data_IF_321283029534
#
_entry.id   IF_321283029534
#
_cell.length_a   1.000
_cell.length_b   1.000
_cell.length_c   1.000
_cell.angle_alpha   90.00
_cell.angle_beta   90.00
_cell.angle_gamma   90.00
#
_symmetry.space_group_name_H-M   'P 1'
#
loop_
_entity.id
_entity.type
_entity.pdbx_description
1 polymer ?
#
# COMPACT_ATOMS: atom_id res chain seq x y z
N UNK A 1 -8.10 -21.55 -23.09
CA UNK A 1 -9.36 -20.59 -21.86
C UNK A 1 -8.57 -20.85 -20.69
N UNK A 2 -8.92 -19.58 -20.05
CA UNK A 2 -7.89 -19.37 -18.79
C UNK A 2 -8.84 -20.07 -17.66
N UNK A 3 -8.30 -20.78 -16.71
CA UNK A 3 -8.50 -21.41 -15.14
C UNK A 3 -9.65 -20.81 -14.51
N UNK A 4 -10.53 -20.10 -13.95
CA UNK A 4 -11.04 -19.98 -13.00
C UNK A 4 -10.21 -19.55 -11.84
N UNK A 5 -10.09 -20.98 -11.08
CA UNK A 5 -9.14 -21.11 -10.23
C UNK A 5 -7.47 -20.41 -10.22
N UNK A 6 -7.11 -20.22 -10.89
CA UNK A 6 -5.57 -19.77 -10.88
C UNK A 6 -5.69 -18.34 -10.96
N UNK A 7 -6.84 -17.64 -11.25
CA UNK A 7 -6.77 -16.19 -11.33
C UNK A 7 -8.02 -15.80 -9.93
N UNK A 8 -8.56 -16.57 -9.33
CA UNK A 8 -8.99 -16.68 -7.70
C UNK A 8 -8.09 -16.47 -6.59
N UNK A 9 -7.36 -17.33 -7.03
CA UNK A 9 -5.62 -17.60 -5.61
C UNK A 9 -4.67 -16.46 -6.50
N UNK A 10 -4.37 -15.85 -7.49
CA UNK A 10 -3.54 -14.97 -7.53
C UNK A 10 -4.24 -13.53 -7.09
N UNK A 11 -5.69 -13.46 -7.26
CA UNK A 11 -6.29 -12.39 -6.66
C UNK A 11 -5.85 -12.65 -4.97
N UNK A 12 -6.46 -13.47 -4.60
CA UNK A 12 -6.25 -14.12 -3.04
C UNK A 12 -4.62 -13.80 -2.15
N UNK A 13 -3.94 -13.56 -3.38
CA UNK A 13 -2.25 -14.00 -2.60
C UNK A 13 -2.14 -11.84 -3.02
N UNK A 14 -2.35 -11.43 -3.51
CA UNK A 14 -2.29 -10.26 -3.99
C UNK A 14 -3.02 -9.39 -2.84
N UNK A 15 -4.61 -10.06 -2.20
CA UNK A 15 -4.97 -9.40 -1.08
C UNK A 15 -4.25 -9.58 0.19
N UNK A 16 -4.11 -10.81 0.27
CA UNK A 16 -3.16 -11.21 1.74
C UNK A 16 -1.84 -10.11 1.46
N UNK A 17 -0.97 -10.59 0.82
CA UNK A 17 0.29 -9.34 0.34
C UNK A 17 -0.28 -7.67 0.95
N UNK A 18 -1.24 -7.06 0.02
CA UNK A 18 -2.05 -5.65 1.01
C UNK A 18 -2.40 -5.79 2.27
N UNK A 19 -2.50 -6.63 2.56
CA UNK A 19 -3.16 -6.82 4.10
C UNK A 19 -1.83 -6.72 4.87
N UNK A 20 -0.73 -7.55 4.33
CA UNK A 20 0.58 -7.65 5.27
C UNK A 20 1.13 -6.28 5.09
N UNK A 21 1.35 -6.09 4.14
CA UNK A 21 1.92 -4.26 3.85
C UNK A 21 1.25 -3.66 4.71
N UNK A 22 0.05 -3.58 4.47
CA UNK A 22 -0.72 -1.77 5.57
C UNK A 22 -0.63 -2.41 6.82
N UNK A 23 -0.44 -4.03 7.60
CA UNK A 23 0.19 -4.28 9.17
C UNK A 23 1.30 -3.58 9.25
N UNK A 24 2.40 -3.61 8.50
CA UNK A 24 3.33 -3.12 8.87
C UNK A 24 4.03 -1.56 8.48
N UNK A 25 2.73 -0.95 7.68
CA UNK A 25 2.84 -0.14 7.37
C UNK A 25 1.84 1.06 8.97
N UNK A 26 1.68 0.23 9.34
CA UNK A 26 0.69 0.63 10.63
C UNK A 26 1.69 0.49 12.15
N UNK A 27 2.50 -0.55 12.15
CA UNK A 27 3.29 -0.82 12.61
C UNK A 27 4.66 0.30 12.96
N UNK A 28 5.21 0.82 11.81
CA UNK A 28 5.65 2.07 11.46
C UNK A 28 4.89 3.38 12.05
N UNK A 29 3.91 3.45 11.63
CA UNK A 29 3.07 4.85 11.85
C UNK A 29 3.30 4.49 13.85
N UNK A 30 3.09 3.49 14.60
CA UNK A 30 2.98 3.14 16.03
C UNK A 30 4.22 3.84 16.59
N UNK A 31 5.42 3.42 15.67
CA UNK A 31 7.02 3.56 15.83
C UNK A 31 7.11 5.18 16.57
N UNK A 32 6.29 5.77 15.25
CA UNK A 32 6.35 7.29 15.37
C UNK A 32 5.49 8.03 15.74
N UNK A 33 5.11 7.27 16.52
CA UNK A 33 4.19 8.00 18.15
C UNK A 33 3.05 8.69 17.63
N UNK A 34 2.35 8.57 16.92
CA UNK A 34 1.41 9.41 15.99
C UNK A 34 0.08 9.36 16.94
N UNK A 35 -0.44 10.58 17.87
CA UNK A 35 -1.33 10.48 18.46
C UNK A 35 -2.68 11.58 17.82
N UNK A 36 -3.41 10.83 17.35
CA UNK A 36 -4.75 12.13 17.14
C UNK A 36 -5.82 12.60 18.47
N UNK A 37 -5.56 13.51 17.94
CA UNK A 37 -6.22 14.63 19.37
C UNK A 37 -7.99 14.41 19.20
N UNK A 38 -8.43 14.47 20.16
CA UNK A 38 -9.65 13.92 20.57
C UNK A 38 -10.63 15.08 19.79
N UNK A 39 -10.42 16.41 20.29
CA UNK A 39 -10.97 17.56 19.70
C UNK A 39 -10.68 18.10 18.30
N UNK A 40 -10.13 17.06 17.97
CA UNK A 40 -10.08 17.36 16.08
C UNK A 40 -11.51 17.08 15.17
N UNK A 41 -11.23 17.97 14.76
CA UNK A 41 -13.27 18.25 13.18
C UNK A 41 -12.87 16.48 12.83
N UNK A 42 -12.02 16.53 12.11
CA UNK A 42 -11.92 14.77 12.07
C UNK A 42 -11.51 13.79 12.88
N UNK A 43 -12.57 13.13 13.51
CA UNK A 43 -12.27 12.19 14.59
C UNK A 43 -11.71 10.81 14.86
N UNK A 44 -11.62 10.40 13.13
CA UNK A 44 -10.78 9.72 12.68
C UNK A 44 -9.89 9.38 12.78
N UNK A 45 -9.06 8.28 13.88
CA UNK A 45 -7.52 8.57 14.09
C UNK A 45 -6.92 7.96 12.56
N UNK A 46 -5.69 8.40 12.58
CA UNK A 46 -5.07 7.83 11.07
C UNK A 46 -4.77 6.33 11.09
N UNK A 47 -4.79 5.33 11.96
CA UNK A 47 -4.74 4.10 12.28
C UNK A 47 -5.90 3.39 11.30
N UNK A 48 -7.28 4.14 11.37
CA UNK A 48 -8.39 3.94 10.94
C UNK A 48 -8.43 4.63 9.55
N UNK A 49 -8.13 5.68 9.36
CA UNK A 49 -8.06 6.48 8.14
C UNK A 49 -7.32 5.82 7.13
N UNK A 50 -6.54 5.26 7.51
CA UNK A 50 -5.60 4.21 6.34
C UNK A 50 -6.32 2.71 5.49
N UNK A 51 -6.59 3.05 4.41
CA UNK A 51 -7.61 2.22 3.56
C UNK A 51 -6.51 1.67 2.40
N UNK A 52 -6.73 0.21 1.96
CA UNK A 52 -6.23 -0.04 0.99
C UNK A 52 -7.25 -0.57 0.09
N UNK A 53 -7.21 -0.09 -1.46
CA UNK A 53 -8.21 -0.55 -2.27
C UNK A 53 -7.27 -1.76 -3.61
N UNK A 54 -8.18 -2.22 -4.11
CA UNK A 54 -7.58 -3.69 -5.39
C UNK A 54 -8.86 -3.36 -5.92
N UNK A 55 -8.36 -2.76 -7.53
CA UNK A 55 -9.11 -2.77 -8.80
C UNK A 55 -8.55 -4.14 -10.06
N UNK A 56 -10.00 -4.63 -10.00
CA UNK A 56 -9.87 -5.93 -11.43
C UNK A 56 -9.90 -5.51 -12.54
N UNK A 57 -9.12 -5.87 -13.43
CA UNK A 57 -9.41 -6.02 -14.71
C UNK A 57 -9.40 -7.09 -15.22
N UNK A 58 -10.35 -7.52 -15.85
CA UNK A 58 -10.91 -8.36 -16.80
C UNK A 58 -10.96 -10.27 -15.51
N UNK A 59 -11.25 -9.52 -14.64
CA UNK A 59 -11.44 -10.58 -13.51
C UNK A 59 -9.99 -10.55 -12.33
N UNK A 60 -8.55 -10.03 -13.05
CA UNK A 60 -7.48 -10.06 -12.14
C UNK A 60 -7.26 -9.02 -11.66
N UNK A 61 -6.63 -8.80 -10.69
CA UNK A 61 -5.76 -7.69 -10.21
C UNK A 61 -4.99 -6.74 -10.39
N UNK A 62 -5.22 -5.70 -10.28
CA UNK A 62 -4.58 -4.74 -11.81
C UNK A 62 -3.49 -3.70 -11.28
N UNK A 63 -4.74 -3.45 -10.05
CA UNK A 63 -3.72 -1.80 -9.46
C UNK A 63 -4.23 -2.31 -7.63
N UNK A 64 -2.99 -1.58 -7.18
CA UNK A 64 -3.16 -1.73 -5.44
C UNK A 64 -2.83 -0.31 -5.40
N UNK A 65 -3.65 0.13 -4.69
CA UNK A 65 -3.90 1.68 -4.14
C UNK A 65 -3.50 2.10 -2.49
N UNK A 66 -2.92 2.30 -1.74
CA UNK A 66 -3.14 3.45 -0.77
C UNK A 66 -4.00 4.41 -0.56
N UNK A 67 -4.95 4.48 0.10
CA UNK A 67 -6.20 5.61 0.38
C UNK A 67 -5.25 6.32 1.52
N UNK A 68 -4.49 7.53 1.68
CA UNK A 68 -4.01 7.73 3.07
C UNK A 68 -4.95 9.27 3.04
N UNK A 69 -5.01 10.04 4.41
CA UNK A 69 -5.42 11.15 4.58
C UNK A 69 -4.22 12.32 4.40
N UNK A 70 -4.42 13.07 4.01
CA UNK A 70 -3.69 14.79 4.09
C UNK A 70 -2.75 14.25 4.75
N UNK A 71 -3.18 14.64 6.02
CA UNK A 71 -1.98 14.95 7.22
C UNK A 71 -0.92 13.55 7.60
N UNK A 72 -1.44 12.25 6.93
CA UNK A 72 -0.47 11.55 6.95
C UNK A 72 0.62 12.01 6.14
N UNK A 73 0.30 12.12 4.54
CA UNK A 73 0.90 13.10 3.80
C UNK A 73 2.11 14.19 4.25
N UNK A 74 1.70 14.34 5.62
CA UNK A 74 2.53 15.59 5.82
C UNK A 74 3.77 14.58 6.51
N UNK A 75 3.01 13.75 7.60
CA UNK A 75 3.74 13.04 8.33
C UNK A 75 5.09 12.67 7.18
N UNK A 76 4.89 11.90 6.36
CA UNK A 76 5.57 11.11 5.44
C UNK A 76 6.44 12.28 4.56
N UNK A 77 6.21 13.39 4.54
CA UNK A 77 7.30 14.30 3.41
C UNK A 77 7.94 15.18 5.09
N UNK A 78 8.00 15.16 6.33
CA UNK A 78 8.28 15.82 7.30
C UNK A 78 7.19 17.27 7.22
N UNK A 79 6.27 17.92 6.88
CA UNK A 79 5.95 18.83 6.86
C UNK A 79 5.14 19.09 8.06
N UNK A 80 4.66 20.14 8.48
CA UNK A 80 3.78 20.92 9.60
C UNK A 80 3.09 21.84 9.45
N UNK A 81 2.37 23.03 10.38
CA UNK A 81 1.96 24.01 10.59
C UNK A 81 3.02 24.69 10.02
N UNK A 82 2.19 25.62 8.85
CA UNK A 82 3.17 27.01 8.18
C UNK A 82 4.18 26.33 7.24
N UNK A 83 4.45 25.36 6.66
CA UNK A 83 5.00 24.71 6.00
C UNK A 83 4.09 23.76 4.43
N UNK A 84 4.13 24.15 3.64
CA UNK A 84 3.42 23.33 2.48
C UNK A 84 4.48 22.33 1.70
N UNK A 85 3.39 21.29 1.67
CA UNK A 85 4.43 20.40 0.84
C UNK A 85 5.34 20.59 0.13
N UNK A 86 5.35 21.58 -1.06
CA UNK A 86 6.39 21.80 -1.75
C UNK A 86 7.77 22.70 -0.91
N UNK A 87 7.44 22.78 -0.06
CA UNK A 87 8.77 23.14 0.99
C UNK A 87 9.00 22.13 1.72
N UNK A 88 8.78 20.75 1.62
CA UNK A 88 9.29 19.29 2.39
C UNK A 88 10.88 19.67 2.28
N UNK A 89 11.34 20.15 3.33
CA UNK A 89 13.13 19.77 3.44
C UNK A 89 13.64 20.84 3.48
N UNK A 90 13.06 22.45 3.16
CA UNK A 90 13.42 23.27 3.74
C UNK A 90 13.25 23.57 5.47
N UNK A 91 12.61 23.36 5.93
CA UNK A 91 12.51 23.22 7.73
C UNK A 91 13.74 22.31 8.28
N UNK A 92 13.83 22.40 9.58
CA UNK A 92 14.53 21.50 10.32
C UNK A 92 14.16 20.24 10.64
N UNK A 93 12.65 19.79 10.14
CA UNK A 93 11.66 18.37 10.64
C UNK A 93 12.20 17.56 9.60
N UNK A 94 12.77 16.19 10.18
CA UNK A 94 12.73 15.23 9.33
C UNK A 94 11.57 14.53 9.04
N UNK A 95 11.55 13.92 7.78
CA UNK A 95 10.92 13.53 7.15
C UNK A 95 10.37 11.67 7.86
N UNK A 96 8.98 11.65 8.32
CA UNK A 96 8.49 9.78 8.77
C UNK A 96 8.18 8.65 8.04
N UNK A 97 8.78 8.29 7.40
CA UNK A 97 7.93 7.98 6.10
C UNK A 97 7.82 6.37 6.48
N UNK A 98 6.37 6.35 7.09
CA UNK A 98 5.55 4.86 7.49
C UNK A 98 5.18 4.29 6.59
N UNK A 99 5.22 4.63 5.02
CA UNK A 99 4.51 3.60 4.07
C UNK A 99 5.56 3.26 3.00
N UNK A 100 6.82 4.21 2.61
CA UNK A 100 7.58 3.32 1.13
C UNK A 100 8.44 2.55 2.19
N UNK A 101 8.55 2.21 3.15
CA UNK A 101 10.06 1.40 4.04
C UNK A 101 9.03 0.13 4.02
N UNK A 102 7.69 -0.09 4.08
CA UNK A 102 6.73 -1.58 4.21
C UNK A 102 6.49 -2.16 2.90
N UNK A 103 6.53 -0.89 1.83
CA UNK A 103 6.20 -1.25 0.33
C UNK A 103 7.30 -1.27 0.05
N UNK A 104 8.69 -1.08 0.01
CA UNK A 104 9.96 -1.61 -0.49
C UNK A 104 10.67 -2.92 -0.06
N UNK A 105 10.17 -3.35 1.34
CA UNK A 105 10.58 -4.04 2.07
C UNK A 105 9.71 -5.77 1.33
N UNK A 106 8.48 -5.60 0.84
CA UNK A 106 7.68 -6.26 0.16
C UNK A 106 7.57 -6.31 -0.93
N UNK A 107 7.73 -5.26 -2.05
CA UNK A 107 7.83 -5.59 -3.17
C UNK A 107 8.43 -6.36 -4.14
N UNK A 108 9.62 -7.02 -3.79
CA UNK A 108 10.15 -8.48 -3.98
C UNK A 108 9.29 -9.47 -4.23
N UNK A 109 8.78 -9.64 -2.84
CA UNK A 109 7.05 -11.10 -2.56
C UNK A 109 6.34 -10.71 -4.47
N UNK A 110 5.66 -9.26 -4.05
CA UNK A 110 4.49 -9.55 -5.01
C UNK A 110 5.10 -9.37 -6.16
N UNK A 111 6.54 -8.90 -6.91
CA UNK A 111 7.24 -9.54 -8.12
C UNK A 111 7.46 -10.77 -8.38
N UNK A 112 8.11 -11.73 -7.07
CA UNK A 112 7.50 -13.10 -7.35
C UNK A 112 5.89 -13.59 -7.65
N UNK A 113 5.46 -13.31 -6.80
CA UNK A 113 4.07 -13.51 -7.06
C UNK A 113 3.49 -13.58 -8.29
N UNK A 114 3.88 -11.89 -9.35
CA UNK A 114 3.12 -12.11 -10.03
C UNK A 114 3.95 -12.19 -11.67
N UNK A 115 5.10 -12.87 -11.31
CA UNK A 115 6.12 -13.71 -11.84
C UNK A 115 5.63 -15.27 -12.16
N UNK A 116 5.45 -15.75 -10.93
CA UNK A 116 4.83 -16.99 -10.90
C UNK A 116 3.83 -17.04 -11.22
N UNK A 117 2.90 -16.45 -11.24
CA UNK A 117 1.13 -16.14 -12.19
C UNK A 117 1.07 -16.20 -13.07
N UNK A 118 2.05 -14.70 -13.72
CA UNK A 118 2.45 -14.40 -15.03
C UNK A 118 2.91 -15.37 -15.90
N UNK A 119 4.06 -16.26 -15.51
CA UNK A 119 4.83 -17.45 -16.16
C UNK A 119 3.76 -18.51 -16.38
N UNK A 120 2.96 -18.86 -15.35
CA UNK A 120 2.06 -20.27 -15.54
C UNK A 120 0.80 -19.41 -16.58
N UNK A 121 0.14 -18.23 -16.32
CA UNK A 121 -0.35 -17.80 -17.30
C UNK A 121 0.20 -18.15 -18.59
N UNK A 122 1.45 -17.32 -19.39
CA UNK A 122 2.00 -17.63 -20.18
C UNK A 122 2.45 -18.87 -21.15
N UNK A 123 2.91 -19.70 -20.20
CA UNK A 123 3.00 -21.16 -20.40
C UNK A 123 1.97 -21.81 -20.63
N UNK A 124 0.53 -21.46 -19.83
CA UNK A 124 -0.54 -22.31 -20.22
C UNK A 124 -1.40 -21.59 -21.83
N UNK A 125 -0.72 -20.15 -22.21
CA UNK A 125 -1.52 -20.04 -22.94
C UNK A 125 -0.54 -20.54 -24.49
N UNK A 126 0.61 -20.50 -24.49
CA UNK A 126 1.72 -21.49 -24.98
C UNK A 126 1.66 -22.62 -25.24
N UNK A 127 1.39 -23.17 -23.93
CA UNK A 127 0.61 -24.76 -23.95
C UNK A 127 -0.60 -25.38 -24.80
N UNK A 128 -0.86 -24.18 -25.23
CA UNK A 128 -2.20 -24.61 -26.68
C UNK A 128 -1.95 -25.97 -26.93
N UNK A 129 -2.96 -26.62 -27.07
CA UNK A 129 -3.01 -28.18 -27.50
C UNK A 129 -4.51 -27.96 -27.69
#
# INVERSE_FOLDING_TARGET
MFRPQDIDKYNQDVAAWTKDTKNAALAELDKHGVVHSPKSKSPVPLRKALKTALRKNGGVTNRISFKIPRHAVFLHKGVGRGTTASQAGSTNRKAKPFLNPPIEQNIGKLAELVADHQGTMIVNALMIK
#
